data_IF_435764114779
#
_entry.id   IF_435764114779
#
_cell.length_a   1.000
_cell.length_b   1.000
_cell.length_c   1.000
_cell.angle_alpha   90.00
_cell.angle_beta   90.00
_cell.angle_gamma   90.00
#
_symmetry.space_group_name_H-M   'P 1'
#
loop_
_entity.id
_entity.type
_entity.pdbx_description
1 polymer ?
#
# COMPACT_ATOMS: atom_id res chain seq x y z
N UNK A 1 -8.20 -37.20 35.97
CA UNK A 1 -6.72 -36.64 35.93
C UNK A 1 -6.35 -36.10 34.25
N UNK A 2 -7.36 -36.40 33.16
CA UNK A 2 -7.10 -36.37 32.39
C UNK A 2 -7.81 -34.64 31.84
N UNK A 3 -8.87 -34.10 32.54
CA UNK A 3 -9.19 -32.53 32.52
C UNK A 3 -8.36 -32.07 32.60
N UNK A 4 -7.66 -32.33 33.62
CA UNK A 4 -6.04 -31.09 34.49
C UNK A 4 -5.06 -30.80 33.58
N UNK A 5 -5.01 -31.55 32.61
CA UNK A 5 -3.63 -31.65 31.51
C UNK A 5 -4.04 -31.09 30.03
N UNK A 6 -5.47 -30.98 29.75
CA UNK A 6 -5.87 -30.14 28.78
C UNK A 6 -6.28 -28.47 29.38
N UNK A 7 -6.16 -28.60 30.32
CA UNK A 7 -6.00 -26.92 30.89
C UNK A 7 -4.85 -26.31 31.08
N UNK A 8 -3.41 -27.14 31.40
CA UNK A 8 -2.20 -26.71 31.31
C UNK A 8 -1.52 -26.44 30.06
N UNK A 9 -1.92 -26.97 28.62
CA UNK A 9 -2.04 -27.12 27.64
C UNK A 9 -2.46 -25.65 26.82
N UNK A 10 -3.49 -25.43 27.23
CA UNK A 10 -4.10 -24.21 26.68
C UNK A 10 -3.55 -22.78 27.11
N UNK A 11 -2.78 -22.78 28.32
CA UNK A 11 -2.26 -21.68 29.11
C UNK A 11 -0.91 -21.59 28.18
N UNK A 12 0.37 -22.63 27.83
CA UNK A 12 1.33 -22.30 26.95
C UNK A 12 1.01 -21.58 25.57
N UNK A 13 0.22 -21.75 24.97
CA UNK A 13 -0.05 -21.39 23.36
C UNK A 13 -0.73 -19.90 23.62
N UNK A 14 -1.11 -19.22 24.60
CA UNK A 14 -1.53 -17.92 25.01
C UNK A 14 -0.39 -16.65 25.07
N UNK A 15 0.83 -17.32 25.24
CA UNK A 15 1.99 -16.38 25.65
C UNK A 15 2.86 -16.70 24.32
N UNK A 16 2.76 -16.97 23.76
CA UNK A 16 3.54 -16.86 22.17
C UNK A 16 2.99 -16.00 21.37
N UNK A 17 1.77 -15.36 21.73
CA UNK A 17 1.34 -14.33 20.72
C UNK A 17 1.53 -12.56 21.33
N UNK A 18 1.79 -12.58 22.77
CA UNK A 18 1.84 -11.31 22.99
C UNK A 18 3.30 -10.83 22.66
N UNK A 19 3.30 -9.40 21.73
CA UNK A 19 4.58 -9.11 21.82
C UNK A 19 5.97 -9.77 20.82
N UNK A 20 5.68 -9.79 19.69
CA UNK A 20 6.58 -9.15 18.75
C UNK A 20 6.63 -7.83 18.28
N UNK A 21 7.59 -7.23 18.61
CA UNK A 21 7.71 -5.85 17.86
C UNK A 21 7.32 -5.24 17.20
N UNK A 22 6.02 -4.62 16.88
CA UNK A 22 6.03 -3.90 15.97
C UNK A 22 6.59 -2.91 15.19
N UNK A 23 7.64 -3.48 14.87
CA UNK A 23 7.99 -2.44 13.47
C UNK A 23 7.03 -1.80 12.73
N UNK A 24 7.16 -0.35 13.59
CA UNK A 24 6.69 0.74 12.88
C UNK A 24 7.52 1.08 11.89
N UNK A 25 6.98 1.24 10.51
CA UNK A 25 8.04 1.82 9.86
C UNK A 25 8.02 3.29 9.90
N UNK A 26 9.38 4.27 10.37
CA UNK A 26 9.20 5.65 10.65
C UNK A 26 8.08 6.25 9.75
N UNK A 27 8.06 5.83 8.40
CA UNK A 27 7.08 6.44 7.28
C UNK A 27 5.84 6.46 7.84
N UNK A 28 5.23 5.37 8.43
CA UNK A 28 4.09 5.72 9.14
C UNK A 28 3.59 6.00 10.43
N UNK A 29 4.50 6.91 10.82
CA UNK A 29 4.50 8.10 11.61
C UNK A 29 3.84 9.45 11.46
N UNK A 30 2.41 9.21 11.72
CA UNK A 30 1.85 10.55 11.14
C UNK A 30 1.92 11.29 12.36
N UNK A 31 3.02 12.51 12.23
CA UNK A 31 2.71 13.90 12.87
C UNK A 31 1.94 14.81 12.83
N UNK A 32 1.10 14.93 13.44
CA UNK A 32 -0.66 15.58 12.84
C UNK A 32 0.38 17.39 12.58
N UNK A 33 -0.43 17.41 11.34
CA UNK A 33 0.77 19.08 10.89
C UNK A 33 1.80 18.93 9.98
N UNK A 34 2.11 17.23 9.55
CA UNK A 34 3.01 17.11 8.67
C UNK A 34 2.56 16.51 7.46
N UNK A 35 2.63 16.93 5.94
CA UNK A 35 2.02 16.34 4.84
C UNK A 35 3.00 14.66 4.68
N UNK A 36 2.65 14.07 4.41
CA UNK A 36 3.62 13.15 3.62
C UNK A 36 3.78 13.37 2.05
N UNK A 37 5.01 13.19 1.56
CA UNK A 37 4.90 13.56 -0.54
C UNK A 37 4.46 12.11 -0.84
N UNK A 38 3.81 12.44 -2.29
CA UNK A 38 3.39 11.00 -2.72
C UNK A 38 5.36 10.59 -3.30
N UNK A 39 5.35 8.94 -3.25
CA UNK A 39 6.37 8.87 -3.01
C UNK A 39 6.36 8.05 -4.36
N UNK A 40 6.29 8.48 -4.96
CA UNK A 40 6.62 8.23 -6.90
C UNK A 40 7.72 8.14 -7.56
N UNK A 41 8.50 7.33 -8.21
CA UNK A 41 9.46 7.97 -9.38
C UNK A 41 8.99 7.50 -10.49
N UNK A 42 9.40 8.18 -11.47
CA UNK A 42 9.05 8.89 -13.03
C UNK A 42 7.71 8.85 -13.19
N UNK A 43 6.79 10.01 -12.35
CA UNK A 43 5.80 9.77 -12.49
C UNK A 43 4.91 10.57 -13.69
N UNK A 44 3.75 9.80 -13.87
CA UNK A 44 2.91 10.25 -15.25
C UNK A 44 1.26 10.66 -14.33
N UNK A 45 1.38 11.70 -14.70
CA UNK A 45 -0.46 12.19 -14.46
C UNK A 45 -1.61 12.12 -15.61
N UNK A 46 -2.60 11.71 -15.88
CA UNK A 46 -3.63 11.54 -16.39
C UNK A 46 -4.65 12.62 -15.57
N UNK A 47 -5.35 13.36 -16.82
CA UNK A 47 -6.47 14.03 -16.41
C UNK A 47 -7.69 13.42 -16.83
N UNK A 48 -8.83 13.35 -16.39
CA UNK A 48 -9.92 12.75 -16.72
C UNK A 48 -10.82 13.16 -16.09
N UNK A 49 -11.81 14.32 -16.82
CA UNK A 49 -12.79 14.96 -16.16
C UNK A 49 -11.89 16.09 -15.15
N UNK A 50 -12.71 15.96 -13.87
CA UNK A 50 -12.25 17.17 -12.91
C UNK A 50 -11.11 16.25 -11.92
N UNK A 51 -10.42 15.43 -12.24
CA UNK A 51 -9.54 14.50 -11.45
C UNK A 51 -8.48 14.06 -12.27
N UNK A 52 -7.43 14.54 -11.31
CA UNK A 52 -5.95 14.08 -11.75
C UNK A 52 -5.74 12.52 -11.36
N UNK A 53 -5.20 12.00 -11.87
CA UNK A 53 -4.49 10.32 -11.65
C UNK A 53 -2.82 10.63 -11.64
N UNK A 54 -2.56 10.32 -10.69
CA UNK A 54 -0.90 9.73 -10.44
C UNK A 54 -0.43 8.35 -10.60
N UNK A 55 0.31 7.76 -11.21
CA UNK A 55 1.19 6.80 -11.65
C UNK A 55 2.78 7.01 -11.44
N UNK A 56 3.58 5.83 -10.93
CA UNK A 56 4.63 5.87 -11.33
C UNK A 56 5.58 4.62 -10.25
N UNK A 57 6.77 4.58 -10.43
CA UNK A 57 7.76 3.58 -9.97
C UNK A 57 7.66 3.81 -8.04
N UNK A 58 7.22 3.03 -7.32
CA UNK A 58 6.86 2.91 -6.21
C UNK A 58 6.79 1.25 -5.60
N UNK A 59 5.73 0.32 -5.76
CA UNK A 59 4.93 -0.62 -5.06
C UNK A 59 5.55 -1.49 -6.02
N UNK A 60 6.02 -2.58 -4.99
CA UNK A 60 7.25 -3.96 -5.56
C UNK A 60 5.50 -4.98 -6.16
N UNK A 61 4.71 -4.57 -5.71
CA UNK A 61 3.28 -5.51 -6.08
C UNK A 61 2.36 -5.24 -7.13
N UNK A 62 2.92 -4.26 -7.84
CA UNK A 62 2.29 -4.15 -8.78
C UNK A 62 2.48 -1.91 -9.02
N UNK A 63 1.33 -1.30 -9.80
CA UNK A 63 1.95 0.03 -10.48
C UNK A 63 0.55 0.36 -9.10
N UNK A 64 0.67 1.54 -8.14
CA UNK A 64 -0.01 2.34 -7.72
C UNK A 64 -0.83 3.41 -8.34
N UNK A 65 -1.62 3.64 -8.05
CA UNK A 65 -3.22 5.21 -8.43
C UNK A 65 -2.78 6.27 -7.00
N UNK A 66 -2.91 7.15 -7.71
CA UNK A 66 -3.10 8.26 -6.42
C UNK A 66 -4.11 9.11 -7.00
N UNK A 67 -5.23 9.90 -6.28
CA UNK A 67 -5.89 10.89 -7.23
C UNK A 67 -5.83 12.20 -6.46
N UNK A 68 -5.99 13.32 -7.16
CA UNK A 68 -6.02 14.57 -6.71
C UNK A 68 -7.11 15.29 -7.51
N UNK A 69 -7.92 16.67 -6.98
CA UNK A 69 -8.99 17.73 -7.46
C UNK A 69 -7.73 19.05 -7.61
N UNK A 70 -6.28 19.08 -7.04
CA UNK A 70 -5.72 20.63 -7.22
C UNK A 70 -4.28 20.09 -6.91
N UNK A 71 -3.81 18.79 -7.71
CA UNK A 71 -2.51 19.02 -7.39
C UNK A 71 -1.71 18.92 -6.34
N UNK A 72 -2.52 18.94 -5.54
CA UNK A 72 -1.71 19.41 -4.11
C UNK A 72 -1.65 18.32 -3.28
N UNK A 73 -2.65 17.84 -2.67
CA UNK A 73 -3.29 17.25 -1.78
C UNK A 73 -3.73 15.74 -2.74
N UNK A 74 -3.09 14.74 -2.19
CA UNK A 74 -3.00 13.06 -3.35
C UNK A 74 -3.87 12.49 -2.26
N UNK A 75 -4.76 11.23 -2.66
CA UNK A 75 -5.01 10.84 -2.45
C UNK A 75 -4.90 9.15 -3.08
N UNK A 76 -4.39 8.27 -2.23
CA UNK A 76 -4.09 6.71 -2.33
C UNK A 76 -5.38 5.95 -2.84
N UNK A 77 -5.24 5.54 -3.74
CA UNK A 77 -6.58 4.98 -4.12
C UNK A 77 -6.37 3.50 -4.41
N UNK A 78 -4.82 2.88 -4.06
CA UNK A 78 -4.53 1.48 -4.17
C UNK A 78 -3.80 1.09 -5.09
N UNK A 79 -3.42 0.06 -6.06
CA UNK A 79 -3.14 -0.67 -7.13
C UNK A 79 -3.82 -0.45 -9.02
N UNK A 80 -3.25 0.16 -9.52
CA UNK A 80 -4.39 0.19 -10.60
C UNK A 80 -3.62 -1.13 -11.66
N UNK A 81 -2.47 -1.83 -11.46
CA UNK A 81 -2.03 -2.68 -11.95
C UNK A 81 -1.49 -3.46 -10.64
N UNK A 82 -2.10 -5.32 -10.64
CA UNK A 82 -1.90 -5.90 -9.52
C UNK A 82 -0.76 -6.77 -9.71
N UNK A 83 0.52 -7.37 -9.52
CA UNK A 83 1.22 -8.70 -10.24
C UNK A 83 0.43 -9.85 -9.89
N UNK A 84 -0.03 -9.81 -9.14
CA UNK A 84 -1.32 -11.63 -9.88
C UNK A 84 -1.84 -11.11 -10.99
N UNK A 85 -2.27 -10.28 -11.70
CA UNK A 85 -3.33 -10.03 -13.15
C UNK A 85 -1.93 -9.92 -14.39
N UNK A 86 -0.60 -10.03 -14.21
CA UNK A 86 0.25 -9.85 -15.29
C UNK A 86 0.91 -10.78 -15.26
N UNK A 87 2.19 -11.00 -15.95
CA UNK A 87 2.86 -12.05 -16.38
C UNK A 87 4.38 -11.79 -16.06
N UNK A 88 4.41 -10.50 -15.12
CA UNK A 88 5.96 -10.24 -14.95
C UNK A 88 5.58 -10.55 -13.27
N UNK A 89 6.80 -10.47 -12.58
CA UNK A 89 6.98 -10.86 -11.23
C UNK A 89 7.43 -9.98 -10.54
N UNK A 90 8.32 -8.78 -11.34
CA UNK A 90 9.21 -8.07 -10.67
C UNK A 90 8.96 -6.82 -11.17
N UNK A 91 9.54 -5.08 -11.11
CA UNK A 91 10.20 -4.16 -11.85
C UNK A 91 9.15 -3.55 -12.69
N UNK A 92 8.04 -2.96 -11.81
CA UNK A 92 6.51 -2.23 -12.21
C UNK A 92 7.05 -0.92 -12.29
N UNK A 93 7.83 -0.86 -13.11
CA UNK A 93 8.48 1.08 -12.82
C UNK A 93 8.01 1.96 -14.65
N UNK A 94 7.92 2.84 -14.21
CA UNK A 94 7.93 4.44 -15.21
C UNK A 94 6.20 3.68 -15.93
N UNK A 95 5.41 3.58 -15.20
CA UNK A 95 3.75 3.91 -16.14
C UNK A 95 3.56 5.01 -16.86
N UNK A 96 2.73 4.76 -17.76
CA UNK A 96 1.79 5.65 -18.50
C UNK A 96 0.93 5.11 -19.09
N UNK A 97 -0.18 6.13 -18.31
CA UNK A 97 -1.99 5.45 -18.45
C UNK A 97 -2.38 6.51 -19.26
N UNK A 98 -3.09 5.99 -20.29
CA UNK A 98 -3.96 6.98 -21.19
C UNK A 98 -5.55 6.05 -21.28
N UNK A 99 -6.63 7.02 -21.52
CA UNK A 99 -8.03 7.12 -21.74
C UNK A 99 -7.71 7.64 -23.32
N UNK A 100 -8.39 5.97 -23.89
CA UNK A 100 -7.95 5.92 -25.17
C UNK A 100 -9.51 6.23 -25.77
N UNK A 101 -10.33 6.35 -26.20
CA UNK A 101 -12.01 6.52 -26.92
C UNK A 101 -12.74 6.38 -25.49
N UNK A 102 -12.98 7.53 -25.17
CA UNK A 102 -13.52 7.56 -23.95
C UNK A 102 -15.01 6.77 -23.69
#
# INVERSE_FOLDING_TARGET
MKKFTLLLSLALIANAYACGPKYTDPDDIVVPGTTVPVQLADPFIMLDGDTYYAYGTHAESGIEVFTSSDLKEWKYQGLALQKKDVWADRWFWAPEVYKVKG
#
